data_IF_268424474986
#
_entry.id   IF_268424474986
#
_cell.length_a   1.000
_cell.length_b   1.000
_cell.length_c   1.000
_cell.angle_alpha   90.00
_cell.angle_beta   90.00
_cell.angle_gamma   90.00
#
_symmetry.space_group_name_H-M   'P 1'
#
loop_
_entity.id
_entity.type
_entity.pdbx_description
1 polymer ?
#
# COMPACT_ATOMS: atom_id res chain seq x y z
N UNK A 1 16.63 -1.48 -12.46
CA UNK A 1 15.43 -1.66 -11.80
C UNK A 1 14.47 0.27 -12.09
N UNK A 2 13.75 -0.13 -12.92
CA UNK A 2 12.45 1.00 -12.84
C UNK A 2 12.64 2.08 -11.39
N UNK A 3 12.37 3.46 -11.49
CA UNK A 3 13.21 3.50 -9.93
C UNK A 3 12.03 3.33 -8.92
N UNK A 4 12.77 2.36 -7.58
CA UNK A 4 12.04 2.09 -6.66
C UNK A 4 11.65 3.27 -5.86
N UNK A 5 12.03 4.32 -6.11
CA UNK A 5 10.99 5.35 -5.64
C UNK A 5 9.28 5.46 -6.24
N UNK A 6 9.59 5.90 -7.49
CA UNK A 6 8.50 5.77 -8.29
C UNK A 6 7.03 4.08 -7.80
N UNK A 7 7.92 3.05 -7.74
CA UNK A 7 7.40 2.37 -7.49
C UNK A 7 6.45 2.52 -6.32
N UNK A 8 7.24 2.95 -4.78
CA UNK A 8 6.69 2.92 -3.87
C UNK A 8 5.41 4.31 -4.21
N UNK A 9 5.89 5.33 -4.62
CA UNK A 9 4.89 6.05 -4.76
C UNK A 9 3.63 5.76 -5.17
N UNK A 10 3.49 4.82 -6.69
CA UNK A 10 2.81 4.22 -6.52
C UNK A 10 1.94 3.10 -5.87
N UNK A 11 2.69 2.62 -5.28
CA UNK A 11 2.12 2.08 -4.01
C UNK A 11 1.41 2.46 -3.18
N UNK A 12 2.04 3.99 -2.57
CA UNK A 12 1.02 4.62 -1.83
C UNK A 12 0.03 5.49 -2.03
N UNK A 13 -0.13 5.69 -3.65
CA UNK A 13 -1.37 5.64 -3.85
C UNK A 13 -2.25 5.67 -4.06
N UNK A 14 -2.18 3.84 -4.53
CA UNK A 14 -3.18 3.11 -4.06
C UNK A 14 -4.31 3.15 -3.09
N UNK A 15 -3.36 3.84 -2.05
CA UNK A 15 -4.36 3.69 -0.99
C UNK A 15 -5.25 4.98 -0.68
N UNK A 16 -4.95 6.17 -1.58
CA UNK A 16 -5.35 6.79 -1.63
C UNK A 16 -6.43 7.35 -2.69
N UNK A 17 -6.45 6.93 -3.49
CA UNK A 17 -6.71 6.25 -4.88
C UNK A 17 -8.48 6.72 -5.00
N UNK A 18 -9.48 7.49 -5.60
CA UNK A 18 -10.90 8.15 -5.08
C UNK A 18 -11.26 7.55 -6.12
N UNK A 19 -10.98 7.06 -7.14
CA UNK A 19 -11.63 6.59 -8.54
C UNK A 19 -11.25 5.01 -8.03
N UNK A 20 -12.08 4.19 -8.44
CA UNK A 20 -12.31 2.76 -7.98
C UNK A 20 -11.90 2.03 -9.42
N UNK A 21 -11.80 2.39 -10.49
CA UNK A 21 -11.29 2.11 -11.57
C UNK A 21 -9.83 2.85 -11.98
N UNK A 22 -9.54 3.50 -11.49
CA UNK A 22 -8.06 3.91 -11.77
C UNK A 22 -7.45 2.47 -10.49
N UNK A 23 -7.85 2.71 -8.86
CA UNK A 23 -7.27 1.81 -8.55
C UNK A 23 -7.12 0.38 -8.69
N UNK A 24 -8.35 -0.19 -9.11
CA UNK A 24 -8.27 -1.76 -9.67
C UNK A 24 -6.79 -1.52 -11.03
N UNK A 25 -6.96 -0.30 -11.64
CA UNK A 25 -5.42 -0.35 -13.00
C UNK A 25 -4.65 -0.59 -12.12
N UNK A 26 -4.39 0.53 -11.33
CA UNK A 26 -2.92 -0.16 -10.29
C UNK A 26 -2.68 -0.92 -9.64
N UNK A 27 -3.65 -1.70 -8.70
CA UNK A 27 -3.85 -2.99 -7.81
C UNK A 27 -2.81 -3.95 -9.18
N UNK A 28 -3.59 -4.10 -10.31
CA UNK A 28 -3.28 -4.98 -11.32
C UNK A 28 -1.80 -4.96 -12.35
N UNK A 29 -1.64 -3.29 -11.57
CA UNK A 29 0.11 -2.66 -12.45
C UNK A 29 0.99 -3.35 -11.30
N UNK A 30 0.81 -2.94 -10.11
CA UNK A 30 1.43 -3.29 -8.81
C UNK A 30 1.43 -4.60 -8.46
N UNK A 31 0.27 -5.49 -8.34
CA UNK A 31 0.34 -7.05 -7.97
C UNK A 31 0.82 -8.36 -8.84
N UNK A 32 0.71 -8.94 -8.13
CA UNK A 32 0.50 -10.43 -8.92
C UNK A 32 -0.96 -10.59 -9.15
N UNK A 33 -1.60 -11.99 -10.06
CA UNK A 33 -2.87 -11.92 -9.71
C UNK A 33 -3.62 -12.88 -8.98
N UNK A 34 -2.15 -13.64 -8.30
CA UNK A 34 -2.54 -14.65 -7.13
C UNK A 34 -1.99 -14.12 -5.91
N UNK A 35 -1.41 -12.90 -5.56
CA UNK A 35 -0.75 -12.06 -4.61
C UNK A 35 -1.41 -12.35 -3.34
N UNK A 36 -0.46 -11.76 -2.46
CA UNK A 36 -1.06 -11.56 -0.97
C UNK A 36 -0.73 -10.44 -0.02
N UNK A 37 -1.71 -10.11 0.84
CA UNK A 37 -1.46 -8.91 1.31
C UNK A 37 -2.03 -8.89 3.09
N UNK A 38 -0.81 -9.41 3.35
CA UNK A 38 -1.25 -9.76 4.70
C UNK A 38 -0.76 -8.46 5.77
N UNK A 39 -2.05 -8.63 6.95
CA UNK A 39 -1.75 -7.98 8.68
C UNK A 39 -2.14 -8.61 9.31
N UNK A 40 -1.54 -8.29 10.27
CA UNK A 40 -1.77 -8.94 11.69
C UNK A 40 -3.22 -9.64 12.00
N UNK A 41 -4.32 -9.17 11.56
CA UNK A 41 -5.93 -9.59 11.45
C UNK A 41 -6.15 -9.39 10.03
N UNK A 42 -6.25 -9.23 9.28
CA UNK A 42 -6.45 -9.69 7.92
C UNK A 42 -5.57 -9.82 6.98
N UNK A 43 -5.77 -10.87 6.06
CA UNK A 43 -5.42 -11.46 4.98
C UNK A 43 -6.06 -11.39 3.34
N UNK A 44 -5.61 -10.11 2.14
CA UNK A 44 -5.98 -10.22 1.62
C UNK A 44 -5.04 -10.75 -0.22
N UNK A 45 -5.76 -11.96 -0.78
CA UNK A 45 -5.69 -12.65 -1.45
C UNK A 45 -6.09 -12.46 -3.58
N UNK A 46 -5.24 -12.83 -3.90
CA UNK A 46 -5.23 -11.94 -5.57
C UNK A 46 -6.09 -10.58 -5.58
N UNK A 47 -5.89 -10.35 -6.82
CA UNK A 47 -6.22 -8.66 -6.87
C UNK A 47 -7.78 -8.52 -6.37
N UNK A 48 -9.02 -9.60 -6.21
CA UNK A 48 -10.29 -8.97 -5.67
C UNK A 48 -10.68 -9.02 -4.28
N UNK A 49 -9.11 -9.53 -3.68
CA UNK A 49 -8.87 -9.34 -2.21
C UNK A 49 -8.54 -8.63 -1.69
N UNK A 50 -7.11 -7.94 -3.00
CA UNK A 50 -6.79 -6.52 -2.34
C UNK A 50 -7.48 -5.69 -2.51
N UNK A 51 -7.92 -5.19 -3.92
CA UNK A 51 -9.13 -4.51 -4.11
C UNK A 51 -9.91 -3.90 -2.79
N UNK A 52 -10.55 -5.23 -2.65
CA UNK A 52 -11.67 -5.30 -1.33
C UNK A 52 -10.71 -4.55 -0.31
N UNK A 53 -9.43 -5.07 0.00
CA UNK A 53 -9.09 -4.31 1.15
C UNK A 53 -8.28 -2.97 1.43
N UNK A 54 -8.31 -2.56 0.14
CA UNK A 54 -7.86 -1.01 -0.23
C UNK A 54 -8.90 -0.11 0.17
N UNK A 55 -9.89 -0.56 -0.74
CA UNK A 55 -11.13 -0.26 -0.86
C UNK A 55 -12.28 0.19 0.57
N UNK A 56 -11.47 -0.61 1.45
CA UNK A 56 -12.32 -0.66 2.58
C UNK A 56 -11.47 0.43 3.60
N UNK A 57 -10.10 0.31 3.59
CA UNK A 57 -9.30 1.50 3.82
C UNK A 57 -9.54 2.54 3.52
N UNK A 58 -9.80 2.73 2.41
CA UNK A 58 -9.63 3.82 1.64
C UNK A 58 -11.10 4.62 2.24
N UNK A 59 -12.33 3.94 2.10
CA UNK A 59 -13.76 4.48 2.67
C UNK A 59 -13.63 4.76 4.30
N UNK A 60 -13.11 4.10 4.67
CA UNK A 60 -13.31 4.14 6.30
C UNK A 60 -12.44 5.41 6.97
N UNK A 61 -10.71 5.91 6.55
CA UNK A 61 -9.85 6.24 6.61
C UNK A 61 -9.49 7.82 5.82
N UNK A 62 -9.86 7.45 4.55
CA UNK A 62 -9.97 8.52 3.44
C UNK A 62 -11.01 9.88 3.82
N UNK A 63 -12.26 8.44 2.95
CA UNK A 63 -13.11 8.96 2.78
C UNK A 63 -14.40 9.69 3.46
N UNK A 64 -14.46 9.06 4.57
CA UNK A 64 -14.92 8.99 5.93
C UNK A 64 -14.17 9.99 6.74
N UNK A 65 -12.69 9.80 7.01
CA UNK A 65 -12.14 10.52 8.07
C UNK A 65 -11.40 11.62 7.88
N UNK A 66 -11.77 11.89 6.56
CA UNK A 66 -10.96 12.83 5.60
C UNK A 66 -9.07 12.53 6.08
N UNK A 67 -8.51 11.53 6.30
CA UNK A 67 -6.82 11.65 6.65
C UNK A 67 -6.37 11.20 5.18
N UNK A 68 -4.83 11.13 5.36
CA UNK A 68 -4.20 10.82 4.03
C UNK A 68 -2.80 9.54 4.39
N UNK A 69 -2.95 9.11 3.62
CA UNK A 69 -1.52 7.48 3.66
C UNK A 69 -0.48 8.49 3.03
N UNK A 70 0.79 8.67 3.85
CA UNK A 70 2.24 9.30 3.08
C UNK A 70 2.77 8.11 3.86
N UNK A 71 4.13 8.51 2.52
CA UNK A 71 5.54 7.66 2.65
C UNK A 71 5.59 8.47 4.02
N UNK A 72 6.91 8.05 4.76
CA UNK A 72 7.15 8.25 6.19
C UNK A 72 8.76 7.86 5.34
N UNK A 73 10.44 8.54 5.59
CA UNK A 73 11.24 8.59 5.28
C UNK A 73 11.95 7.98 4.18
N UNK A 74 12.94 7.27 4.38
CA UNK A 74 13.54 6.54 3.25
C UNK A 74 13.41 5.11 2.74
N UNK A 75 12.90 5.32 1.58
CA UNK A 75 12.64 3.70 1.00
C UNK A 75 14.03 2.79 0.58
N UNK A 76 14.05 1.22 0.96
CA UNK A 76 14.85 0.68 0.98
C UNK A 76 14.47 -0.85 0.19
N UNK A 77 15.87 -1.42 -0.56
CA UNK A 77 15.05 -2.62 -1.52
C UNK A 77 16.12 -2.68 -1.53
N UNK A 78 16.37 -4.24 -1.61
CA UNK A 78 17.25 -5.45 -2.66
C UNK A 78 16.75 -6.70 -2.78
N UNK A 79 17.09 -7.76 -3.40
CA UNK A 79 16.81 -8.90 -3.49
C UNK A 79 15.21 -8.84 -3.86
N UNK A 80 15.08 -8.47 -4.81
CA UNK A 80 13.51 -8.07 -5.27
C UNK A 80 12.24 -8.01 -4.03
N UNK A 81 12.88 -7.54 -3.06
CA UNK A 81 12.71 -6.71 -1.61
C UNK A 81 12.44 -5.24 -1.78
N UNK A 82 10.97 -4.80 -1.45
CA UNK A 82 10.87 -3.37 -0.53
C UNK A 82 10.23 -3.17 0.66
N UNK A 83 11.02 -2.33 0.88
CA UNK A 83 10.85 -1.99 2.65
C UNK A 83 10.49 -0.51 2.55
N UNK A 84 9.55 0.24 2.95
CA UNK A 84 8.62 1.03 3.25
C UNK A 84 8.26 1.30 4.86
N UNK A 85 8.03 2.58 5.01
CA UNK A 85 7.49 3.15 6.66
C UNK A 85 6.14 4.08 5.76
N UNK A 86 4.77 3.81 6.30
CA UNK A 86 4.25 5.32 5.82
C UNK A 86 3.70 5.71 7.04
N UNK A 87 2.86 6.93 7.30
CA UNK A 87 2.43 7.50 8.55
C UNK A 87 0.45 7.91 7.38
N UNK A 88 -0.52 7.88 8.62
CA UNK A 88 -1.67 7.90 8.75
C UNK A 88 -2.11 9.17 9.03
N UNK A 89 -2.55 10.68 8.68
CA UNK A 89 -2.43 11.92 9.32
C UNK A 89 -3.67 12.68 8.94
N UNK A 90 -3.99 13.76 9.13
CA UNK A 90 -5.55 14.56 8.69
C UNK A 90 -4.87 14.86 7.39
N UNK A 91 -5.87 15.00 6.01
CA UNK A 91 -5.42 15.70 5.43
C UNK A 91 -4.91 17.39 4.88
N UNK A 92 -6.13 17.75 5.95
CA UNK A 92 -5.46 19.02 6.74
C UNK A 92 -4.46 19.88 7.19
N UNK A 93 -3.30 18.72 7.51
CA UNK A 93 -2.64 18.54 8.27
C UNK A 93 -2.96 18.16 10.28
N UNK A 94 -1.91 18.07 10.98
CA UNK A 94 -2.24 17.61 12.27
C UNK A 94 -1.14 16.45 12.76
N UNK A 95 -1.58 15.77 13.87
CA UNK A 95 -0.87 14.93 14.83
C UNK A 95 -0.96 13.86 13.61
N UNK A 96 0.25 12.72 13.42
CA UNK A 96 0.15 11.26 13.61
C UNK A 96 -0.87 10.70 13.92
N UNK A 97 -2.00 9.70 13.07
CA UNK A 97 -2.78 8.96 13.93
C UNK A 97 -2.24 7.36 13.77
N UNK A 98 -1.59 6.97 13.05
CA UNK A 98 -1.09 5.42 13.02
C UNK A 98 0.28 5.72 11.65
N UNK A 99 1.00 4.79 12.18
CA UNK A 99 2.30 4.83 11.32
C UNK A 99 2.36 3.26 11.29
N UNK A 100 2.74 3.12 9.73
CA UNK A 100 3.33 1.34 9.88
C UNK A 100 4.37 1.08 8.95
N UNK A 101 4.49 -0.05 8.72
CA UNK A 101 6.01 -0.59 7.93
C UNK A 101 4.98 -1.52 6.97
N UNK A 102 5.73 -1.67 5.82
CA UNK A 102 5.27 -2.43 4.94
C UNK A 102 6.33 -2.95 4.35
N UNK A 103 6.79 -4.77 4.10
CA UNK A 103 7.75 -5.21 3.42
C UNK A 103 6.83 -6.09 2.24
N UNK A 104 7.59 -5.64 1.10
CA UNK A 104 6.95 -6.22 0.16
C UNK A 104 7.96 -7.42 -0.60
N UNK A 105 8.30 -8.30 -1.37
CA UNK A 105 8.48 -9.68 -1.83
C UNK A 105 7.84 -9.23 -3.10
N UNK A 106 8.71 -9.28 -4.23
CA UNK A 106 8.43 -8.99 -5.44
C UNK A 106 8.71 -9.99 -6.20
N UNK A 107 8.09 -10.52 -7.67
CA UNK A 107 8.38 -11.45 -8.61
C UNK A 107 8.93 -11.40 -9.56
N UNK A 108 9.57 -12.06 -10.65
CA UNK A 108 10.41 -11.55 -11.44
C UNK A 108 9.84 -10.63 -12.39
N UNK A 109 8.94 -10.45 -12.51
CA UNK A 109 8.06 -9.56 -13.07
C UNK A 109 8.00 -8.17 -12.95
N UNK A 110 8.53 -7.93 -11.58
CA UNK A 110 8.58 -6.71 -10.65
C UNK A 110 7.43 -6.33 -9.83
N UNK A 111 6.39 -6.88 -9.45
CA UNK A 111 4.92 -7.06 -9.18
C UNK A 111 5.33 -7.63 -7.89
N UNK A 112 4.31 -6.68 -7.09
CA UNK A 112 4.00 -7.47 -5.76
C UNK A 112 3.63 -9.00 -5.51
N UNK A 113 4.28 -10.10 -5.03
CA UNK A 113 3.98 -11.30 -5.22
C UNK A 113 3.54 -11.91 -3.17
N UNK A 114 3.67 -11.17 -2.50
CA UNK A 114 3.44 -10.51 -0.98
C UNK A 114 3.96 -9.33 -0.78
N UNK A 115 3.03 -8.98 0.58
CA UNK A 115 3.24 -7.46 1.45
C UNK A 115 2.68 -8.30 2.60
N UNK A 116 3.53 -7.65 3.51
CA UNK A 116 3.59 -7.81 4.86
C UNK A 116 3.16 -6.30 5.78
N UNK A 117 2.50 -6.29 6.09
CA UNK A 117 2.11 -4.93 7.06
C UNK A 117 1.90 -5.05 8.32
N UNK A 118 2.56 -4.22 8.93
CA UNK A 118 3.08 -4.15 10.99
C UNK A 118 2.27 -2.50 11.12
N UNK A 119 1.74 -2.69 11.86
CA UNK A 119 1.19 -1.22 12.52
C UNK A 119 2.37 -1.13 13.71
N UNK A 120 2.84 0.04 13.58
CA UNK A 120 4.09 0.30 14.49
C UNK A 120 3.35 1.03 15.16
N UNK A 121 4.23 0.61 17.09
CA UNK A 121 3.51 1.29 17.97
C UNK A 121 3.84 2.10 18.87
#
# INVERSE_FOLDING_TARGET
MSNIHTFVQDYIAVWNEVDAGRRRQLIRTLWQEDAHHLARTLEAVGHAGIEKRVADAYDKWVKEKGNVFRLQGSVDGHHDTVKLRWEMLPAAGGEVISVGFDFLVLGDDGRIRAGYQFIEA
#
